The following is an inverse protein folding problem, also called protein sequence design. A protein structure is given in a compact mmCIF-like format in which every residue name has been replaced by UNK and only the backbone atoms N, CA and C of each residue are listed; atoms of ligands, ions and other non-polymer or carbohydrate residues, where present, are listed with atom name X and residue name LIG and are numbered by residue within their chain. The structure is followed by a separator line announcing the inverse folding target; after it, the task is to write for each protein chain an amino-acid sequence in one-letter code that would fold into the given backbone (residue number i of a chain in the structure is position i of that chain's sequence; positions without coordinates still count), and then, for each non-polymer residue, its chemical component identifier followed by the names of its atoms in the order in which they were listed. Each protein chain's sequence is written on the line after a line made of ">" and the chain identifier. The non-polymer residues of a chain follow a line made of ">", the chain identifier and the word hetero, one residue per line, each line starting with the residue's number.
data_IF_861278386481
#
_entry.id   IF_861278386481
#
_cell.length_a   1.000
_cell.length_b   1.000
_cell.length_c   1.000
_cell.angle_alpha   90.00
_cell.angle_beta   90.00
_cell.angle_gamma   90.00
#
_symmetry.space_group_name_H-M   'P 1'
#
loop_
_entity.id
_entity.type
_entity.pdbx_description
1 polymer ?
#
# COMPACT_ATOMS: atom_id res chain seq x y z
N UNK A 1 -28.14 -28.52 -9.37
CA UNK A 1 -26.97 -28.80 -10.23
C UNK A 1 -26.28 -27.59 -10.52
N UNK A 2 -27.27 -26.01 -10.94
CA UNK A 2 -26.17 -24.81 -11.38
C UNK A 2 -24.82 -24.33 -10.35
N UNK A 3 -25.18 -24.35 -9.17
CA UNK A 3 -23.99 -24.06 -8.18
C UNK A 3 -22.99 -24.78 -8.33
N UNK A 4 -22.96 -26.15 -8.40
CA UNK A 4 -21.98 -26.72 -8.56
C UNK A 4 -20.82 -26.68 -9.58
N UNK A 5 -22.02 -26.32 -10.72
CA UNK A 5 -21.29 -26.02 -12.11
C UNK A 5 -20.34 -24.52 -11.83
N UNK A 6 -21.17 -23.63 -11.01
CA UNK A 6 -20.34 -22.29 -11.32
C UNK A 6 -19.10 -22.49 -10.25
N UNK A 7 -19.03 -23.33 -8.88
CA UNK A 7 -18.00 -23.34 -8.35
C UNK A 7 -16.42 -24.28 -8.63
N UNK A 8 -17.18 -25.29 -9.98
CA UNK A 8 -16.11 -25.63 -10.72
C UNK A 8 -15.51 -24.46 -11.46
N UNK A 9 -16.32 -23.81 -11.96
CA UNK A 9 -15.92 -22.46 -13.12
C UNK A 9 -14.89 -21.80 -12.54
N UNK A 10 -15.63 -21.50 -11.25
CA UNK A 10 -14.93 -20.72 -10.13
C UNK A 10 -13.08 -21.04 -9.92
N UNK A 11 -13.44 -22.37 -9.25
CA UNK A 11 -12.11 -22.68 -9.09
C UNK A 11 -11.15 -23.06 -10.18
N UNK A 12 -11.42 -23.17 -11.27
CA UNK A 12 -10.81 -23.68 -12.14
C UNK A 12 -10.38 -21.85 -12.47
N UNK A 13 -10.88 -21.13 -12.58
CA UNK A 13 -10.58 -19.58 -12.94
C UNK A 13 -9.49 -18.91 -11.90
N UNK A 14 -9.70 -19.33 -10.53
CA UNK A 14 -8.32 -19.08 -9.63
C UNK A 14 -7.53 -19.97 -9.87
N UNK A 15 -7.66 -20.69 -10.31
CA UNK A 15 -6.37 -21.77 -10.43
C UNK A 15 -5.37 -20.89 -11.01
N UNK A 16 -5.78 -20.42 -12.79
CA UNK A 16 -5.23 -20.24 -13.62
C UNK A 16 -4.56 -18.56 -13.01
N UNK A 17 -5.80 -17.71 -12.32
CA UNK A 17 -5.07 -16.55 -11.61
C UNK A 17 -3.92 -16.60 -10.64
N UNK A 18 -3.88 -18.12 -9.63
CA UNK A 18 -2.55 -18.14 -9.19
C UNK A 18 -1.51 -18.91 -9.99
N UNK A 19 -1.56 -18.91 -11.65
CA UNK A 19 -0.53 -19.49 -12.46
C UNK A 19 -0.42 -17.87 -12.88
N UNK A 20 -0.74 -16.91 -13.24
CA UNK A 20 -0.39 -15.94 -13.59
C UNK A 20 0.22 -14.83 -12.49
N UNK A 21 -0.22 -14.88 -11.42
CA UNK A 21 -0.01 -13.98 -9.93
C UNK A 21 1.45 -14.54 -10.14
N UNK A 22 2.18 -16.26 -10.18
CA UNK A 22 3.28 -16.22 -9.46
C UNK A 22 4.10 -15.84 -10.87
N UNK A 23 4.12 -16.04 -11.70
CA UNK A 23 4.76 -15.39 -13.20
C UNK A 23 4.84 -13.78 -13.12
N UNK A 24 3.70 -12.82 -12.47
CA UNK A 24 3.71 -11.81 -12.31
C UNK A 24 4.82 -11.30 -10.92
N UNK A 25 4.91 -11.95 -10.30
CA UNK A 25 5.98 -12.04 -8.59
C UNK A 25 7.33 -12.57 -9.20
N UNK A 26 7.36 -13.41 -10.17
CA UNK A 26 8.35 -13.85 -10.81
C UNK A 26 9.47 -12.33 -11.62
N UNK A 27 8.69 -11.62 -12.30
CA UNK A 27 8.65 -10.44 -12.72
C UNK A 27 8.82 -9.48 -11.87
N UNK A 28 8.80 -9.63 -10.28
CA UNK A 28 9.64 -8.42 -9.46
C UNK A 28 10.80 -9.00 -9.17
N UNK A 29 10.67 -10.17 -8.55
CA UNK A 29 11.90 -10.51 -8.08
C UNK A 29 13.15 -10.61 -9.60
N UNK A 30 13.17 -10.87 -10.88
CA UNK A 30 13.87 -10.13 -11.44
C UNK A 30 14.14 -8.88 -11.82
N UNK A 31 13.36 -7.70 -11.59
CA UNK A 31 13.38 -6.55 -11.41
C UNK A 31 14.18 -6.06 -10.18
N UNK A 32 14.18 -6.91 -9.01
CA UNK A 32 14.99 -6.61 -8.03
C UNK A 32 16.40 -7.09 -8.25
N UNK A 33 16.52 -7.26 -9.01
CA UNK A 33 17.65 -8.44 -9.71
C UNK A 33 18.46 -7.22 -10.66
N UNK A 34 17.91 -6.33 -10.95
CA UNK A 34 18.14 -6.02 -12.42
C UNK A 34 18.06 -6.61 -13.92
N UNK A 35 17.46 -7.78 -14.19
CA UNK A 35 17.19 -8.41 -14.62
C UNK A 35 16.18 -8.04 -15.50
N UNK A 36 15.38 -7.87 -15.26
CA UNK A 36 13.91 -7.14 -16.52
C UNK A 36 13.50 -5.79 -17.06
N UNK A 37 13.10 -5.97 -18.26
CA UNK A 37 12.52 -4.76 -18.98
C UNK A 37 11.57 -4.03 -18.54
N UNK A 38 11.19 -2.69 -18.94
CA UNK A 38 10.33 -1.93 -18.01
C UNK A 38 9.00 -2.58 -18.86
N UNK A 39 9.28 -2.91 -19.99
CA UNK A 39 7.61 -3.33 -20.53
C UNK A 39 7.01 -4.46 -19.50
N UNK A 40 7.91 -5.58 -19.29
CA UNK A 40 7.86 -6.57 -18.51
C UNK A 40 6.97 -6.48 -17.10
N UNK A 41 7.68 -4.83 -16.57
CA UNK A 41 7.24 -4.65 -15.21
C UNK A 41 5.90 -3.98 -15.43
N UNK A 42 5.68 -3.03 -16.29
CA UNK A 42 4.50 -2.22 -16.89
C UNK A 42 3.57 -3.62 -16.61
N UNK A 43 3.16 -4.60 -17.55
CA UNK A 43 2.42 -5.43 -17.43
C UNK A 43 2.26 -6.75 -16.49
N UNK A 44 3.38 -6.73 -15.59
CA UNK A 44 3.34 -7.03 -14.00
C UNK A 44 1.88 -6.55 -13.11
N UNK A 45 2.43 -5.01 -13.46
CA UNK A 45 1.60 -3.88 -12.52
C UNK A 45 0.35 -4.25 -13.20
N UNK A 46 0.01 -4.33 -13.80
CA UNK A 46 -1.26 -4.04 -14.70
C UNK A 46 -1.92 -5.52 -14.63
N UNK A 47 -1.40 -6.41 -13.94
CA UNK A 47 -2.02 -7.78 -13.49
C UNK A 47 -2.02 -7.35 -12.22
N UNK A 48 -1.45 -7.10 -11.19
CA UNK A 48 -1.66 -6.80 -10.01
C UNK A 48 -2.67 -5.85 -9.56
N UNK A 49 -2.60 -4.76 -10.53
CA UNK A 49 -4.00 -4.07 -10.34
C UNK A 49 -5.45 -5.02 -10.49
N UNK A 50 -5.13 -5.76 -11.29
CA UNK A 50 -6.57 -6.28 -11.63
C UNK A 50 -6.71 -7.97 -10.98
N UNK A 51 -5.81 -8.02 -10.34
CA UNK A 51 -5.79 -9.15 -8.72
C UNK A 51 -6.54 -8.51 -7.53
N UNK A 52 -5.67 -7.14 -7.64
CA UNK A 52 -6.24 -6.15 -6.56
C UNK A 52 -8.09 -5.82 -7.01
N UNK A 53 -8.59 -6.02 -8.15
CA UNK A 53 -9.88 -5.58 -8.85
C UNK A 53 -10.57 -6.89 -8.11
N UNK A 54 -10.18 -8.17 -8.52
CA UNK A 54 -11.13 -9.26 -8.22
C UNK A 54 -10.65 -9.60 -7.07
N UNK A 55 -10.14 -9.48 -5.86
CA UNK A 55 -10.32 -9.65 -4.50
C UNK A 55 -11.04 -8.27 -3.89
N UNK A 56 -11.60 -7.62 -4.49
CA UNK A 56 -12.94 -6.55 -3.89
C UNK A 56 -11.99 -5.67 -3.36
N UNK A 57 -10.51 -5.04 -3.74
CA UNK A 57 -9.65 -3.73 -3.39
C UNK A 57 -9.38 -3.05 -4.60
N UNK A 58 -10.54 -2.96 -5.14
CA UNK A 58 -10.94 -1.84 -6.50
C UNK A 58 -10.67 -0.34 -6.30
N UNK A 59 -11.15 0.38 -5.01
CA UNK A 59 -10.81 1.01 -4.44
C UNK A 59 -9.86 1.82 -4.40
N UNK A 60 -8.37 0.68 -3.72
CA UNK A 60 -7.36 1.06 -3.41
C UNK A 60 -6.34 0.79 -4.84
N UNK A 61 -6.79 -0.31 -5.38
CA UNK A 61 -6.01 -0.12 -7.00
C UNK A 61 -6.33 1.14 -7.74
N UNK A 62 -7.43 2.01 -7.66
CA UNK A 62 -7.14 3.22 -8.52
C UNK A 62 -7.01 4.10 -7.14
N UNK A 63 -6.50 4.27 -5.75
CA UNK A 63 -6.21 5.97 -5.38
C UNK A 63 -5.21 5.16 -4.21
N UNK A 64 -4.06 5.33 -4.63
CA UNK A 64 -3.15 5.45 -3.17
C UNK A 64 -3.51 6.94 -2.80
N UNK A 65 -2.90 6.51 -1.61
CA UNK A 65 -2.84 8.20 -0.90
C UNK A 65 -4.09 8.56 -0.05
N UNK A 66 -5.30 7.61 -0.28
CA UNK A 66 -6.39 8.02 0.49
C UNK A 66 -6.40 7.80 2.11
N UNK A 67 -6.77 9.12 2.87
CA UNK A 67 -6.41 9.05 4.20
C UNK A 67 -6.82 7.65 4.86
N UNK A 68 -7.67 7.37 4.50
CA UNK A 68 -7.91 5.95 5.20
C UNK A 68 -6.99 4.54 4.74
N UNK A 69 -6.28 5.00 3.82
CA UNK A 69 -5.12 3.87 3.55
C UNK A 69 -4.20 3.49 4.66
N UNK A 70 -3.78 4.84 5.31
CA UNK A 70 -2.81 3.95 6.39
C UNK A 70 -3.14 3.42 7.04
N UNK A 71 -4.68 3.53 7.84
CA UNK A 71 -5.37 2.74 9.24
C UNK A 71 -5.62 1.41 8.41
N UNK A 72 -6.13 1.27 7.34
CA UNK A 72 -6.71 0.29 6.64
C UNK A 72 -4.62 -0.88 6.60
N UNK A 73 -3.62 -0.07 5.73
CA UNK A 73 -2.89 -0.90 5.73
C UNK A 73 -1.75 -1.38 7.25
N UNK A 74 -2.17 -0.67 8.42
CA UNK A 74 -1.93 -0.72 9.66
C UNK A 74 -2.62 -2.04 10.66
N UNK A 75 -4.07 -2.12 9.68
CA UNK A 75 -4.56 -3.17 10.36
C UNK A 75 -4.50 -4.68 9.93
N UNK A 76 -4.48 -4.53 8.39
CA UNK A 76 -4.14 -5.94 7.20
C UNK A 76 -3.07 -6.61 8.16
N UNK A 77 -2.15 -5.27 8.20
CA UNK A 77 -0.13 -5.74 8.82
C UNK A 77 -0.17 -6.64 9.84
N UNK A 78 -0.58 -5.99 11.07
CA UNK A 78 -1.27 -6.41 12.55
C UNK A 78 -1.79 -7.85 12.20
N UNK A 79 -3.08 -7.80 11.41
CA UNK A 79 -4.11 -9.09 11.12
C UNK A 79 -2.93 -10.25 10.45
N UNK A 80 -2.03 -10.32 10.39
CA UNK A 80 -0.97 -11.04 9.74
C UNK A 80 0.11 -11.01 9.97
N UNK A 81 0.34 -10.27 11.24
CA UNK A 81 1.51 -10.62 12.39
C UNK A 81 2.98 -9.50 12.19
N UNK A 82 2.53 -8.79 11.24
CA UNK A 82 3.65 -7.85 10.44
C UNK A 82 3.16 -6.34 10.77
N UNK A 83 4.46 -5.58 11.68
CA UNK A 83 4.47 -4.44 11.79
C UNK A 83 4.92 -3.74 10.43
N UNK A 84 3.98 -3.11 9.90
CA UNK A 84 4.12 -2.15 8.69
C UNK A 84 4.50 -0.65 8.99
N UNK A 85 4.59 -0.36 10.31
CA UNK A 85 4.82 1.25 10.69
C UNK A 85 6.42 1.26 11.02
N UNK A 86 6.61 2.66 10.81
CA UNK A 86 8.55 2.93 10.62
C UNK A 86 8.54 3.08 12.19
N UNK A 87 9.51 2.63 13.11
CA UNK A 87 9.57 3.12 14.49
C UNK A 87 9.47 4.38 14.90
N UNK A 88 9.94 5.60 13.73
CA UNK A 88 9.28 7.12 13.96
C UNK A 88 8.00 7.30 14.14
N UNK A 89 7.06 6.42 13.62
CA UNK A 89 5.61 7.17 13.82
C UNK A 89 5.11 6.33 14.98
N UNK A 90 5.37 7.19 16.35
CA UNK A 90 5.07 6.99 17.84
C UNK A 90 3.69 7.07 18.12
N UNK A 91 2.71 6.44 17.87
CA UNK A 91 1.49 6.12 18.24
C UNK A 91 0.82 6.72 19.24
N UNK A 92 1.74 6.61 20.25
CA UNK A 92 1.55 6.87 22.09
C UNK A 92 1.65 8.56 21.71
N UNK A 93 2.00 9.59 21.29
CA UNK A 93 1.83 10.78 20.91
C UNK A 93 0.66 11.49 21.07
N UNK A 94 0.40 12.52 22.21
CA UNK A 94 -1.25 12.87 22.56
C UNK A 94 -1.05 14.06 21.20
N UNK A 95 -2.12 14.50 20.88
CA UNK A 95 -2.23 15.55 19.83
C UNK A 95 -1.67 16.98 20.94
N UNK A 96 -1.63 17.08 21.89
CA UNK A 96 -1.12 18.20 22.79
C UNK A 96 0.15 18.14 22.55
N UNK A 97 0.91 17.46 22.63
CA UNK A 97 2.42 16.81 22.56
C UNK A 97 3.03 17.39 21.18
N UNK A 98 2.12 16.98 20.33
CA UNK A 98 2.70 17.29 18.70
C UNK A 98 2.33 18.59 18.35
N UNK A 99 1.36 19.48 18.61
CA UNK A 99 0.77 20.91 18.29
C UNK A 99 2.15 21.54 19.51
N UNK A 100 2.58 21.17 20.42
CA UNK A 100 3.72 21.99 21.19
C UNK A 100 5.13 21.97 20.31
N UNK A 101 5.47 20.72 19.60
CA UNK A 101 6.70 20.55 19.12
C UNK A 101 6.22 21.37 17.81
N UNK A 102 5.04 21.29 17.12
CA UNK A 102 4.89 22.25 16.04
C UNK A 102 5.01 23.78 16.60
N UNK A 103 4.23 23.91 17.75
CA UNK A 103 4.46 25.35 17.91
C UNK A 103 5.81 25.92 18.39
N UNK A 104 7.09 24.99 18.85
CA UNK A 104 8.25 25.03 18.79
C UNK A 104 9.11 25.15 17.74
N UNK A 105 9.24 24.42 16.75
CA UNK A 105 9.68 24.31 15.29
C UNK A 105 9.36 26.02 14.56
N UNK A 106 7.95 26.53 14.63
CA UNK A 106 7.92 27.41 13.84
C UNK A 106 8.49 29.06 15.22
N UNK A 107 8.49 28.48 16.01
CA UNK A 107 9.04 29.80 16.64
C UNK A 107 10.44 29.81 16.54
N UNK A 108 11.33 28.89 16.24
CA UNK A 108 12.67 28.34 15.79
C UNK A 108 12.97 29.08 14.21
N UNK A 109 12.15 29.06 13.78
CA UNK A 109 12.04 29.82 11.95
C UNK A 109 12.12 31.01 11.83
N UNK A 110 11.38 31.98 12.70
CA UNK A 110 11.71 33.05 12.42
C UNK A 110 12.33 34.45 13.69
N UNK A 111 13.17 33.94 13.77
CA UNK A 111 14.15 35.32 14.00
C UNK A 111 14.24 36.79 13.39
N UNK A 112 13.78 37.06 12.67
CA UNK A 112 13.99 38.22 11.27
C UNK A 112 12.91 39.34 11.38
N UNK A 113 11.63 39.01 12.31
CA UNK A 113 11.10 40.23 11.96
C UNK A 113 10.93 41.22 13.39
N UNK A 114 11.74 41.31 13.98
CA UNK A 114 12.41 41.80 15.33
C UNK A 114 12.71 43.35 14.86
N UNK A 115 13.13 43.36 13.82
CA UNK A 115 13.58 45.11 13.51
C UNK A 115 13.00 46.03 12.47
N UNK A 116 12.11 45.90 12.27
CA UNK A 116 11.31 46.73 11.51
C UNK A 116 9.85 47.30 12.62
N UNK A 117 10.51 48.41 13.48
CA UNK A 117 9.82 49.67 14.13
C UNK A 117 9.39 50.50 12.74
#
# INVERSE_FOLDING_TARGET
>A
MRFRRAMVALKIALAQERQETKEMLSIYKRYTQGQTNKAELKRANEQFVDILKGLGLGVFAILPFAPLTIPLVVKLGRLVGVDVLPSSFNMNRSVKELDREIAQENQKQDPQNSLKK
#
